data_IF_488238377828
#
_entry.id   IF_488238377828
#
_cell.length_a   1.000
_cell.length_b   1.000
_cell.length_c   1.000
_cell.angle_alpha   90.00
_cell.angle_beta   90.00
_cell.angle_gamma   90.00
#
_symmetry.space_group_name_H-M   'P 1'
#
loop_
_entity.id
_entity.type
_entity.pdbx_description
1 polymer ?
#
# COMPACT_ATOMS: atom_id res chain seq x y z
N UNK A 1 40.29 -9.06 35.07
CA UNK A 1 40.67 -7.64 35.25
C UNK A 1 39.27 -6.88 35.05
N UNK A 2 38.31 -6.13 36.00
CA UNK A 2 36.94 -5.72 35.85
C UNK A 2 37.37 -4.34 35.42
N UNK A 3 36.93 -3.75 34.36
CA UNK A 3 36.30 -2.34 34.25
C UNK A 3 34.60 -2.04 34.02
N UNK A 4 34.12 -1.42 35.05
CA UNK A 4 32.78 -0.84 35.16
C UNK A 4 32.63 -0.22 33.71
N UNK A 5 31.63 0.56 33.42
CA UNK A 5 30.78 1.59 32.42
C UNK A 5 30.37 2.82 33.12
N UNK A 6 31.17 3.90 32.16
CA UNK A 6 30.86 5.24 32.14
C UNK A 6 29.37 5.42 31.46
N UNK A 7 28.50 5.98 32.33
CA UNK A 7 27.37 6.27 32.23
C UNK A 7 27.54 7.94 32.38
N UNK A 8 27.47 8.79 30.78
CA UNK A 8 27.20 10.35 31.16
C UNK A 8 25.75 10.41 30.64
N UNK A 9 24.97 10.94 31.88
CA UNK A 9 23.68 11.40 31.35
C UNK A 9 23.99 13.24 31.09
N UNK A 10 23.34 13.64 29.64
CA UNK A 10 23.07 15.13 30.13
C UNK A 10 21.65 15.61 30.02
N UNK A 11 21.97 16.53 30.65
CA UNK A 11 20.10 16.64 31.62
C UNK A 11 19.78 17.84 30.40
N UNK A 12 18.42 17.78 30.56
CA UNK A 12 17.33 18.19 30.15
C UNK A 12 17.18 20.00 30.05
N UNK A 13 17.28 20.34 29.32
CA UNK A 13 17.18 22.04 29.33
C UNK A 13 15.27 22.61 28.75
N UNK A 14 14.33 22.41 29.82
CA UNK A 14 13.12 22.84 29.55
C UNK A 14 13.18 24.37 29.19
N UNK A 15 12.66 25.01 28.46
CA UNK A 15 12.64 26.02 28.13
C UNK A 15 10.84 26.78 27.71
N UNK A 16 10.21 26.78 28.70
CA UNK A 16 8.97 27.45 28.02
C UNK A 16 8.88 29.28 28.00
N UNK A 17 8.30 29.68 26.94
CA UNK A 17 7.97 31.32 27.15
C UNK A 17 6.78 30.51 25.85
N UNK A 18 5.09 30.94 25.56
CA UNK A 18 4.94 31.69 26.32
C UNK A 18 4.27 33.14 25.35
N UNK A 19 3.35 32.66 24.34
CA UNK A 19 3.04 34.21 23.99
C UNK A 19 1.98 34.04 23.31
N UNK A 20 0.45 33.94 24.21
CA UNK A 20 -0.86 33.91 23.54
C UNK A 20 -1.06 35.65 23.05
N UNK A 21 -1.30 35.45 21.78
CA UNK A 21 -1.85 37.11 20.69
C UNK A 21 -3.65 36.81 20.46
N UNK A 22 -3.70 37.82 21.07
CA UNK A 22 -5.46 38.11 20.40
C UNK A 22 -6.11 37.82 19.13
N UNK A 23 -7.41 37.50 19.26
CA UNK A 23 -8.33 37.54 18.46
C UNK A 23 -8.79 39.40 18.21
N UNK A 24 -8.81 40.02 17.19
CA UNK A 24 -9.96 40.81 16.83
C UNK A 24 -11.40 40.54 16.36
N UNK A 25 -12.03 40.27 16.51
CA UNK A 25 -13.15 41.37 16.93
C UNK A 25 -13.75 41.84 15.82
N UNK A 26 -14.79 41.10 15.84
CA UNK A 26 -16.11 41.70 14.24
C UNK A 26 -16.46 43.34 14.18
N UNK A 27 -16.93 43.96 12.71
CA UNK A 27 -17.97 44.63 12.64
C UNK A 27 -18.49 44.27 11.11
N UNK A 28 -19.19 44.92 10.46
CA UNK A 28 -20.87 44.78 10.96
C UNK A 28 -21.43 44.73 9.11
N UNK A 29 -22.15 43.81 9.01
CA UNK A 29 -22.98 43.54 7.66
C UNK A 29 -23.73 44.55 6.55
N UNK A 30 -23.56 44.80 5.60
CA UNK A 30 -24.58 45.88 4.68
C UNK A 30 -24.55 45.01 3.10
N UNK A 31 -24.93 44.74 2.86
CA UNK A 31 -25.62 44.08 1.64
C UNK A 31 -26.86 43.10 1.08
N UNK A 32 -27.73 43.12 1.24
CA UNK A 32 -28.45 41.87 0.56
C UNK A 32 -28.63 42.90 -0.85
N UNK A 33 -28.23 41.40 -1.42
CA UNK A 33 -28.41 41.67 -2.73
C UNK A 33 -29.05 39.99 -3.02
N UNK A 34 -30.77 39.99 -3.12
CA UNK A 34 -31.80 39.39 -3.40
C UNK A 34 -31.37 38.05 -4.75
N UNK A 35 -30.34 37.18 -4.48
CA UNK A 35 -29.91 36.58 -5.86
C UNK A 35 -30.98 35.38 -5.63
N UNK A 36 -32.35 35.32 -6.24
CA UNK A 36 -33.22 34.02 -5.88
C UNK A 36 -32.13 32.59 -6.25
N UNK A 37 -31.96 32.06 -5.40
CA UNK A 37 -31.77 30.80 -5.19
C UNK A 37 -32.51 29.71 -5.70
N UNK A 38 -32.53 29.57 -6.59
CA UNK A 38 -32.96 28.11 -7.73
C UNK A 38 -32.44 27.21 -7.13
N UNK A 39 -33.40 26.21 -5.64
CA UNK A 39 -32.76 25.05 -5.01
C UNK A 39 -32.78 24.14 -6.47
N UNK A 40 -31.63 24.52 -6.69
CA UNK A 40 -31.24 22.70 -7.79
C UNK A 40 -31.41 21.90 -6.71
N UNK A 41 -32.74 20.67 -6.92
CA UNK A 41 -33.13 19.59 -6.33
C UNK A 41 -31.58 18.88 -6.74
N UNK A 42 -30.58 18.48 -5.69
CA UNK A 42 -29.15 18.00 -5.42
C UNK A 42 -29.87 16.36 -5.62
N UNK A 43 -29.33 15.68 -7.18
CA UNK A 43 -29.76 14.68 -6.84
C UNK A 43 -29.00 14.04 -6.17
N UNK A 44 -29.66 12.39 -5.70
CA UNK A 44 -29.04 11.75 -5.16
C UNK A 44 -27.63 11.29 -5.23
N UNK A 45 -26.41 11.26 -4.65
CA UNK A 45 -25.47 10.92 -4.71
C UNK A 45 -25.55 9.38 -5.43
N UNK A 46 -25.39 8.99 -6.76
CA UNK A 46 -25.52 7.63 -7.17
C UNK A 46 -24.03 6.56 -7.07
N UNK A 47 -24.13 5.77 -6.35
CA UNK A 47 -23.06 4.97 -5.72
C UNK A 47 -22.44 4.48 -7.00
N UNK A 48 -21.36 4.99 -7.81
CA UNK A 48 -20.55 4.26 -8.66
C UNK A 48 -20.23 2.98 -8.94
N UNK A 49 -20.15 2.25 -7.70
CA UNK A 49 -20.58 0.81 -7.65
C UNK A 49 -21.65 0.03 -7.60
N UNK A 50 -22.83 0.56 -8.14
CA UNK A 50 -24.08 0.05 -8.28
C UNK A 50 -24.13 -0.76 -9.15
N UNK A 51 -23.97 -2.05 -9.01
CA UNK A 51 -24.16 -3.00 -10.69
C UNK A 51 -23.98 -4.48 -9.76
N UNK A 52 -24.04 -5.99 -10.52
CA UNK A 52 -23.96 -6.84 -10.23
C UNK A 52 -22.43 -7.33 -10.06
N UNK A 53 -22.18 -8.25 -8.98
CA UNK A 53 -20.17 -8.63 -9.24
C UNK A 53 -20.40 -10.35 -9.60
N UNK A 54 -19.52 -10.20 -10.07
CA UNK A 54 -18.66 -11.22 -10.53
C UNK A 54 -17.36 -12.14 -10.07
N UNK A 55 -17.61 -12.74 -9.23
CA UNK A 55 -16.63 -13.75 -8.64
C UNK A 55 -15.89 -14.39 -9.22
N UNK A 56 -16.16 -14.60 -10.17
CA UNK A 56 -15.50 -15.30 -11.35
C UNK A 56 -14.94 -14.92 -12.25
N UNK A 57 -15.06 -13.19 -12.49
CA UNK A 57 -14.26 -12.92 -13.57
C UNK A 57 -12.49 -12.57 -12.91
N UNK A 58 -11.79 -12.18 -13.55
CA UNK A 58 -10.05 -12.22 -13.30
C UNK A 58 -9.31 -10.92 -14.26
N UNK A 59 -10.33 -10.38 -15.01
CA UNK A 59 -9.29 -9.12 -15.84
C UNK A 59 -11.27 -8.38 -15.43
N UNK A 60 -11.16 -7.03 -16.15
CA UNK A 60 -12.13 -5.78 -16.53
C UNK A 60 -12.92 -6.26 -15.46
N UNK A 61 -12.24 -5.68 -14.18
CA UNK A 61 -13.43 -5.93 -13.14
C UNK A 61 -13.76 -4.23 -12.58
N UNK A 62 -14.96 -4.47 -12.17
CA UNK A 62 -15.85 -3.48 -11.67
C UNK A 62 -15.71 -2.86 -10.78
N UNK A 63 -16.09 -1.53 -10.22
CA UNK A 63 -15.81 -1.12 -8.52
C UNK A 63 -16.63 -2.26 -8.29
N UNK A 64 -17.77 -2.55 -8.48
CA UNK A 64 -18.96 -4.06 -7.54
C UNK A 64 -18.19 -5.01 -7.59
N UNK A 65 -17.62 -5.18 -8.38
CA UNK A 65 -16.23 -6.51 -8.12
C UNK A 65 -15.36 -6.21 -7.19
N UNK A 66 -14.66 -5.15 -7.25
CA UNK A 66 -13.60 -4.64 -6.38
C UNK A 66 -14.17 -5.32 -4.77
N UNK A 67 -15.71 -4.59 -5.05
CA UNK A 67 -16.76 -4.52 -3.54
C UNK A 67 -16.98 -5.87 -2.74
N UNK A 68 -17.37 -6.68 -3.89
CA UNK A 68 -17.01 -8.14 -3.76
C UNK A 68 -16.10 -9.01 -3.46
N UNK A 69 -14.97 -8.77 -4.05
CA UNK A 69 -13.65 -9.14 -3.25
C UNK A 69 -13.19 -9.07 -2.49
N UNK A 70 -13.63 -7.53 -1.74
CA UNK A 70 -13.09 -7.02 -0.68
C UNK A 70 -13.81 -7.90 0.91
N UNK A 71 -14.86 -8.21 0.54
CA UNK A 71 -15.67 -9.12 1.29
C UNK A 71 -15.01 -11.09 0.86
N UNK A 72 -14.36 -11.42 0.47
CA UNK A 72 -13.96 -12.36 0.49
C UNK A 72 -12.50 -12.64 0.31
N UNK A 73 -11.56 -11.24 0.14
CA UNK A 73 -9.87 -11.40 1.03
C UNK A 73 -9.75 -10.78 2.06
N UNK A 74 -10.57 -9.37 2.12
CA UNK A 74 -10.85 -9.06 3.54
C UNK A 74 -9.03 -8.19 3.66
N UNK A 75 -8.79 -7.27 2.71
CA UNK A 75 -7.79 -6.78 2.80
C UNK A 75 -7.90 -5.44 3.47
N UNK A 76 -6.85 -4.28 3.88
CA UNK A 76 -7.30 -3.92 5.09
C UNK A 76 -8.19 -2.22 4.95
N UNK A 77 -9.32 -1.85 5.71
CA UNK A 77 -9.93 -0.83 5.40
C UNK A 77 -9.34 0.62 4.89
N UNK A 78 -7.25 0.37 5.44
CA UNK A 78 -6.82 1.85 5.53
C UNK A 78 -6.72 1.63 3.99
N UNK A 79 -6.74 0.50 3.10
CA UNK A 79 -6.39 0.01 1.66
C UNK A 79 -7.65 0.20 0.82
N UNK A 80 -8.76 0.34 0.89
CA UNK A 80 -10.28 0.89 0.66
C UNK A 80 -10.28 2.54 1.16
N UNK A 81 -10.01 3.34 1.80
CA UNK A 81 -10.12 4.58 2.49
C UNK A 81 -8.51 5.26 1.15
N UNK A 82 -7.22 4.13 1.06
CA UNK A 82 -6.56 4.83 -0.07
C UNK A 82 -6.63 4.60 -0.76
N UNK A 83 -7.58 4.27 -1.76
CA UNK A 83 -7.88 4.20 -2.63
C UNK A 83 -8.94 4.81 -3.18
N UNK A 84 -10.13 4.79 -2.51
CA UNK A 84 -10.79 6.09 -2.82
C UNK A 84 -10.09 7.40 -2.63
N UNK A 85 -9.44 7.96 -2.37
CA UNK A 85 -8.61 9.25 -2.04
C UNK A 85 -7.61 9.43 -3.29
N UNK A 86 -7.31 8.27 -4.01
CA UNK A 86 -6.19 7.96 -5.49
C UNK A 86 -6.95 8.04 -6.43
N UNK A 87 -6.44 8.98 -7.60
CA UNK A 87 -6.92 8.93 -8.79
C UNK A 87 -6.95 7.93 -9.57
N UNK A 88 -7.00 6.58 -8.95
CA UNK A 88 -7.29 5.34 -9.74
C UNK A 88 -8.63 5.44 -10.19
N UNK A 89 -8.26 5.18 -11.63
CA UNK A 89 -10.02 5.21 -12.68
C UNK A 89 -9.76 3.59 -12.95
N UNK A 90 -11.02 3.19 -12.98
CA UNK A 90 -11.57 2.20 -14.25
C UNK A 90 -10.86 0.91 -14.66
N UNK A 91 -10.65 0.06 -13.12
CA UNK A 91 -10.39 -1.43 -13.46
C UNK A 91 -10.78 -2.09 -12.08
N UNK A 92 -11.18 -1.39 -10.99
CA UNK A 92 -11.20 -1.95 -9.91
C UNK A 92 -10.03 -2.48 -9.15
N UNK A 93 -9.15 -1.84 -9.72
CA UNK A 93 -7.68 -1.77 -9.12
C UNK A 93 -6.92 -3.46 -8.31
N UNK A 94 -7.78 -4.42 -9.17
CA UNK A 94 -7.34 -5.52 -8.73
C UNK A 94 -7.00 -6.54 -10.03
N UNK A 95 -5.93 -7.21 -10.01
CA UNK A 95 -5.39 -8.18 -10.87
C UNK A 95 -4.99 -9.42 -10.24
N UNK A 96 -5.27 -10.68 -11.38
CA UNK A 96 -5.07 -11.61 -10.70
C UNK A 96 -3.80 -12.43 -11.77
N UNK A 97 -3.08 -12.80 -10.88
CA UNK A 97 -2.07 -13.88 -11.93
C UNK A 97 -2.21 -15.45 -11.25
N UNK A 98 -1.64 -15.99 -12.78
CA UNK A 98 -2.45 -17.54 -12.62
C UNK A 98 -0.87 -17.85 -11.77
N UNK A 99 -1.07 -18.78 -10.62
CA UNK A 99 0.19 -19.22 -9.97
C UNK A 99 -0.12 -20.97 -10.37
N UNK A 100 -1.34 -21.62 -10.75
CA UNK A 100 -1.32 -22.66 -11.17
C UNK A 100 -2.19 -23.11 -11.65
N UNK A 101 -2.93 -24.63 -11.41
CA UNK A 101 -4.37 -25.05 -11.67
C UNK A 101 -5.42 -24.78 -10.29
N UNK A 102 -6.31 -23.96 -10.11
CA UNK A 102 -6.81 -23.34 -9.75
C UNK A 102 -6.15 -22.58 -8.43
N UNK A 103 -5.23 -21.47 -8.60
CA UNK A 103 -4.31 -21.11 -7.83
C UNK A 103 -4.34 -19.66 -8.65
N UNK A 104 -4.42 -18.22 -7.85
CA UNK A 104 -3.83 -17.53 -8.60
C UNK A 104 -3.13 -16.12 -7.36
N UNK A 105 -2.17 -14.98 -7.65
CA UNK A 105 -2.02 -14.35 -7.07
C UNK A 105 -2.84 -13.22 -7.24
N UNK A 106 -3.70 -12.78 -6.34
CA UNK A 106 -4.25 -11.29 -6.34
C UNK A 106 -3.51 -9.96 -6.25
N UNK A 107 -3.30 -9.11 -6.33
CA UNK A 107 -2.61 -7.97 -6.17
C UNK A 107 -4.13 -6.73 -6.23
N UNK A 108 -4.26 -6.24 -4.85
CA UNK A 108 -5.09 -4.42 -4.74
C UNK A 108 -4.57 -3.85 -4.63
N UNK A 109 -4.57 -2.85 -5.75
CA UNK A 109 -3.33 -1.68 -5.90
C UNK A 109 -4.29 -0.83 -4.89
N UNK A 110 -3.49 -0.28 -3.42
CA UNK A 110 -4.42 0.64 -2.49
C UNK A 110 -4.13 1.76 -2.81
N UNK A 111 -2.94 2.58 -3.31
CA UNK A 111 -2.94 4.15 -3.78
C UNK A 111 -1.96 3.92 -4.64
N UNK A 112 -1.92 4.83 -5.53
CA UNK A 112 -0.94 4.93 -6.16
C UNK A 112 -0.51 6.95 -6.51
N UNK A 113 0.56 6.96 -5.55
CA UNK A 113 1.99 7.73 -5.41
C UNK A 113 2.64 8.35 -6.64
N UNK A 114 2.54 9.82 -6.57
CA UNK A 114 3.49 10.40 -7.93
C UNK A 114 4.63 9.42 -8.45
N UNK A 115 5.54 8.73 -7.52
CA UNK A 115 6.90 7.85 -7.88
C UNK A 115 6.10 5.85 -7.31
N UNK A 116 5.05 5.61 -6.71
CA UNK A 116 5.07 4.05 -6.68
C UNK A 116 3.77 4.59 -6.05
N UNK A 117 3.32 3.26 -6.33
CA UNK A 117 2.49 2.72 -5.68
C UNK A 117 2.14 2.14 -4.03
N UNK A 118 1.16 1.92 -3.60
CA UNK A 118 0.94 0.78 -2.54
C UNK A 118 0.19 -0.77 -3.22
N UNK A 119 0.45 -1.79 -3.01
CA UNK A 119 -0.70 -2.94 -3.01
C UNK A 119 -0.39 -3.91 -1.93
N UNK A 120 -1.64 -4.67 -1.71
CA UNK A 120 -1.80 -5.87 -0.68
C UNK A 120 -2.17 -7.17 -1.44
N UNK A 121 -1.10 -7.93 -1.26
CA UNK A 121 -1.38 -9.26 -2.31
C UNK A 121 -1.69 -10.31 -1.28
N UNK A 122 -2.73 -11.22 -1.86
CA UNK A 122 -3.54 -12.49 -1.31
C UNK A 122 -2.99 -13.29 -2.36
N UNK A 123 -2.91 -15.02 -1.92
CA UNK A 123 -3.35 -15.99 -2.80
C UNK A 123 -4.71 -16.59 -2.67
N UNK A 124 -5.19 -16.50 -3.64
CA UNK A 124 -7.02 -16.65 -4.04
C UNK A 124 -6.63 -18.66 -4.45
N UNK A 125 -7.69 -19.63 -3.55
CA UNK A 125 -7.60 -20.57 -4.38
C UNK A 125 -9.09 -20.90 -4.33
N UNK A 126 -9.20 -21.03 -5.82
CA UNK A 126 -10.93 -21.53 -6.29
C UNK A 126 -11.25 -22.85 -5.63
N UNK A 127 -12.81 -22.39 -5.58
CA UNK A 127 -13.78 -23.36 -4.85
C UNK A 127 -13.69 -24.79 -5.41
N UNK A 128 -13.71 -25.65 -4.54
CA UNK A 128 -13.77 -27.12 -5.12
C UNK A 128 -15.40 -27.26 -5.71
N UNK A 129 -16.12 -27.89 -6.52
CA UNK A 129 -17.21 -28.27 -7.28
C UNK A 129 -17.90 -27.43 -6.83
N UNK A 130 -17.76 -26.03 -6.77
CA UNK A 130 -18.63 -24.83 -6.99
C UNK A 130 -19.10 -24.25 -5.26
N UNK A 131 -17.84 -24.76 -4.37
CA UNK A 131 -17.95 -24.01 -3.44
C UNK A 131 -17.23 -22.69 -3.86
N UNK A 132 -17.46 -22.12 -2.44
CA UNK A 132 -16.74 -20.55 -2.56
C UNK A 132 -15.56 -20.54 -2.49
N UNK A 133 -14.77 -19.48 -3.15
CA UNK A 133 -13.39 -19.28 -3.01
C UNK A 133 -12.91 -18.85 -2.08
N UNK A 134 -11.48 -19.26 -1.58
CA UNK A 134 -10.42 -19.16 -0.23
C UNK A 134 -9.37 -18.32 -1.14
N UNK A 135 -9.67 -17.39 -0.04
CA UNK A 135 -8.56 -15.67 -0.19
C UNK A 135 -7.73 -15.90 1.17
N UNK A 136 -6.10 -16.19 1.52
CA UNK A 136 -4.84 -15.73 2.43
C UNK A 136 -4.25 -14.67 1.75
N UNK A 137 -4.44 -13.39 2.64
CA UNK A 137 -3.31 -12.12 2.30
C UNK A 137 -2.08 -13.05 2.97
N UNK A 138 -1.05 -12.07 1.91
CA UNK A 138 0.25 -12.55 2.21
C UNK A 138 0.69 -11.54 2.90
N UNK A 139 1.76 -12.02 3.70
CA UNK A 139 3.08 -11.41 4.85
C UNK A 139 4.10 -11.37 3.92
N UNK A 140 4.96 -9.72 4.04
CA UNK A 140 6.14 -10.19 3.36
C UNK A 140 6.91 -9.41 4.63
N UNK A 141 8.19 -10.17 4.68
CA UNK A 141 9.74 -10.00 5.03
C UNK A 141 10.27 -8.66 4.85
N UNK A 142 10.02 -7.18 4.72
CA UNK A 142 10.84 -6.39 4.50
C UNK A 142 12.12 -5.49 5.07
N UNK A 143 12.87 -4.91 5.06
CA UNK A 143 13.73 -4.10 6.08
C UNK A 143 12.82 -3.54 6.79
N UNK A 144 13.80 -3.25 7.99
CA UNK A 144 12.86 -2.87 9.41
C UNK A 144 14.03 -1.06 9.46
N UNK A 145 13.58 -0.84 10.69
CA UNK A 145 13.99 0.76 10.82
C UNK A 145 15.56 0.54 11.01
N UNK A 146 16.08 -0.39 11.93
CA UNK A 146 17.59 -0.74 11.80
C UNK A 146 18.20 -1.45 10.54
N UNK A 147 19.36 -1.28 9.72
CA UNK A 147 19.82 -1.94 9.33
C UNK A 147 20.33 -3.31 9.55
N UNK A 148 19.39 -3.82 8.46
CA UNK A 148 19.95 -5.39 8.64
C UNK A 148 18.44 -5.97 10.03
N UNK A 149 17.85 -5.81 9.94
CA UNK A 149 16.29 -5.96 10.82
C UNK A 149 15.52 -5.43 9.60
N UNK A 150 14.10 -6.89 10.07
CA UNK A 150 13.54 -7.18 8.77
C UNK A 150 12.27 -6.75 9.75
N UNK A 151 11.20 -6.15 9.53
CA UNK A 151 9.73 -6.58 9.97
C UNK A 151 8.80 -7.26 8.97
N UNK A 152 7.73 -7.36 9.31
CA UNK A 152 6.33 -8.06 8.70
C UNK A 152 5.31 -7.16 8.49
N UNK A 153 5.27 -7.13 7.27
CA UNK A 153 3.83 -6.38 6.84
C UNK A 153 2.96 -6.76 5.39
N UNK A 154 1.97 -6.30 4.93
CA UNK A 154 0.62 -7.10 4.29
C UNK A 154 0.61 -5.93 3.11
N UNK A 155 1.14 -4.73 3.45
CA UNK A 155 1.43 -4.07 1.83
C UNK A 155 3.09 -4.24 1.25
N UNK A 156 2.96 -3.50 -0.08
CA UNK A 156 4.65 -3.85 -0.77
C UNK A 156 3.93 -2.72 -1.66
N UNK A 157 4.68 -2.09 -2.19
CA UNK A 157 5.13 -1.59 -3.20
C UNK A 157 4.28 -2.33 -4.80
N UNK A 158 3.92 -1.17 -5.49
CA UNK A 158 3.09 -1.93 -6.56
C UNK A 158 3.78 -2.42 -7.34
N UNK A 159 5.38 -2.25 -7.85
CA UNK A 159 6.12 -2.69 -8.76
C UNK A 159 6.52 -4.23 -7.97
N UNK A 160 5.17 -4.71 -8.11
CA UNK A 160 5.50 -6.10 -7.96
C UNK A 160 4.97 -7.00 -8.94
N UNK A 161 6.18 -7.80 -9.48
CA UNK A 161 6.38 -8.74 -10.77
C UNK A 161 6.34 -9.98 -10.46
N UNK A 162 5.75 -10.73 -10.95
CA UNK A 162 5.56 -12.36 -10.86
C UNK A 162 5.65 -12.65 -11.71
N UNK A 163 6.97 -13.97 -11.69
CA UNK A 163 8.07 -14.19 -12.88
C UNK A 163 7.36 -15.84 -12.78
N UNK A 164 6.08 -16.50 -13.68
CA UNK A 164 5.33 -17.50 -13.23
C UNK A 164 6.50 -18.70 -13.78
N UNK A 165 7.47 -18.54 -14.95
CA UNK A 165 8.58 -19.16 -15.17
C UNK A 165 9.21 -19.66 -13.94
N UNK A 166 9.84 -18.73 -13.36
CA UNK A 166 11.03 -18.47 -12.27
C UNK A 166 10.10 -19.21 -10.55
N UNK A 167 8.61 -18.81 -10.83
CA UNK A 167 7.60 -18.84 -9.47
C UNK A 167 8.21 -18.23 -8.57
N UNK A 168 8.28 -16.81 -8.85
CA UNK A 168 9.43 -15.77 -8.06
C UNK A 168 8.90 -14.53 -8.06
N UNK A 169 7.91 -13.76 -7.05
CA UNK A 169 7.40 -12.48 -6.56
C UNK A 169 8.91 -11.38 -6.42
N UNK A 170 9.25 -10.76 -7.43
CA UNK A 170 10.21 -9.26 -6.85
C UNK A 170 9.34 -8.21 -6.60
N UNK A 171 9.70 -7.65 -5.77
CA UNK A 171 9.09 -6.49 -5.22
C UNK A 171 10.57 -4.88 -5.35
N UNK A 172 9.96 -4.07 -5.69
CA UNK A 172 10.98 -3.04 -5.17
C UNK A 172 10.45 -1.58 -5.16
N UNK A 173 11.17 -1.07 -3.91
CA UNK A 173 10.74 -0.14 -3.18
C UNK A 173 11.83 0.82 -3.26
N UNK A 174 10.88 2.12 -3.61
CA UNK A 174 11.90 3.13 -4.00
C UNK A 174 11.58 4.33 -2.55
N UNK A 175 12.66 4.59 -1.99
CA UNK A 175 12.67 5.74 -0.75
C UNK A 175 12.44 6.92 -1.45
N UNK A 176 12.61 7.22 -2.57
CA UNK A 176 12.36 8.85 -3.27
C UNK A 176 12.41 8.35 -4.88
N UNK A 177 11.50 9.93 -5.49
CA UNK A 177 11.54 9.37 -6.89
C UNK A 177 12.62 9.30 -7.65
N UNK A 178 13.89 9.52 -7.78
CA UNK A 178 14.99 9.16 -8.71
C UNK A 178 15.39 7.38 -8.64
N UNK A 179 14.81 6.80 -7.21
CA UNK A 179 15.10 5.35 -7.49
C UNK A 179 16.28 4.90 -7.08
N UNK A 180 17.46 6.17 -6.55
CA UNK A 180 18.64 5.54 -6.33
C UNK A 180 19.47 5.45 -5.04
N UNK A 181 18.17 4.82 -4.03
CA UNK A 181 18.13 4.21 -3.11
C UNK A 181 16.25 3.56 -2.79
N UNK A 182 16.95 2.47 -1.71
CA UNK A 182 15.22 1.83 -2.13
C UNK A 182 15.76 0.69 -1.56
N UNK A 183 14.73 -0.76 -1.76
CA UNK A 183 15.01 -1.85 -1.19
C UNK A 183 14.28 -2.52 -1.92
N UNK A 184 15.39 -3.95 -2.57
CA UNK A 184 14.29 -4.79 -3.95
C UNK A 184 14.13 -5.97 -3.35
N UNK A 185 13.17 -6.87 -3.02
CA UNK A 185 13.24 -8.26 -2.76
C UNK A 185 12.44 -9.63 -3.58
N UNK A 186 13.36 -10.63 -3.40
CA UNK A 186 12.64 -11.54 -3.86
C UNK A 186 11.57 -12.34 -3.35
N UNK A 187 10.70 -12.71 -3.50
CA UNK A 187 9.65 -14.22 -2.60
C UNK A 187 9.74 -15.20 -3.44
N UNK A 188 9.38 -16.69 -2.90
CA UNK A 188 8.95 -17.12 -3.56
C UNK A 188 7.30 -17.57 -2.77
N UNK A 189 6.53 -17.86 -3.72
CA UNK A 189 5.28 -18.01 -3.28
C UNK A 189 4.56 -19.82 -2.96
N UNK A 190 4.79 -19.80 -1.82
CA UNK A 190 5.03 -21.06 -1.24
C UNK A 190 3.38 -21.66 -0.51
N UNK A 191 3.08 -22.42 -1.29
CA UNK A 191 1.13 -22.52 -0.64
C UNK A 191 0.65 -21.15 -0.28
N UNK A 192 0.16 -20.79 1.01
CA UNK A 192 -0.54 -19.21 1.04
C UNK A 192 0.24 -18.41 1.61
N UNK A 193 1.78 -18.69 1.20
CA UNK A 193 3.22 -17.61 1.99
C UNK A 193 3.93 -17.17 1.30
N UNK A 194 4.12 -15.69 1.50
CA UNK A 194 4.99 -15.50 0.51
C UNK A 194 6.47 -15.56 1.20
N UNK A 195 7.37 -16.06 0.80
CA UNK A 195 8.82 -16.67 1.74
C UNK A 195 9.84 -15.56 0.47
N UNK A 196 10.38 -14.95 1.75
CA UNK A 196 11.51 -14.22 1.14
C UNK A 196 13.21 -15.08 1.06
N UNK A 197 13.35 -15.04 -0.36
CA UNK A 197 14.24 -15.18 -0.93
C UNK A 197 15.93 -14.85 -0.86
N UNK A 198 15.56 -13.23 -1.07
CA UNK A 198 16.65 -12.23 -1.08
C UNK A 198 15.72 -11.08 -1.08
N UNK A 199 16.92 -10.07 0.02
CA UNK A 199 16.89 -8.72 0.43
C UNK A 199 17.83 -7.71 -0.20
N UNK A 200 18.08 -6.98 -0.91
CA UNK A 200 18.90 -5.72 -1.27
C UNK A 200 18.28 -4.96 -0.86
N UNK A 201 19.31 -3.52 0.04
CA UNK A 201 18.54 -2.43 0.54
C UNK A 201 20.02 -1.37 -0.03
N UNK A 202 19.69 0.00 -0.60
CA UNK A 202 20.63 0.80 -0.58
C UNK A 202 19.97 1.86 0.62
N UNK A 203 20.39 2.43 1.69
CA UNK A 203 19.93 3.69 2.37
C UNK A 203 20.37 4.58 2.13
N UNK A 204 21.44 4.56 1.66
CA UNK A 204 21.91 6.24 1.12
C UNK A 204 21.82 6.49 -0.58
N UNK A 205 20.76 7.53 -0.45
CA UNK A 205 20.81 8.64 -1.59
C UNK A 205 21.74 9.35 -1.96
N UNK A 206 22.39 8.37 -3.52
CA UNK A 206 23.71 8.97 -3.52
C UNK A 206 23.55 9.77 -4.57
N UNK A 207 22.61 10.24 -5.27
CA UNK A 207 22.01 10.86 -6.52
C UNK A 207 22.44 10.02 -7.73
N UNK A 208 23.15 8.91 -7.65
CA UNK A 208 23.11 7.70 -8.93
C UNK A 208 22.08 7.32 -9.56
N UNK A 209 22.28 6.72 -10.76
CA UNK A 209 21.03 5.61 -11.29
C UNK A 209 22.01 4.52 -10.71
N UNK A 210 21.21 3.53 -10.16
CA UNK A 210 21.55 2.21 -9.46
C UNK A 210 20.58 1.38 -10.00
N UNK A 211 21.41 -0.37 -10.43
CA UNK A 211 20.73 -1.02 -10.67
C UNK A 211 20.47 -1.58 -9.18
N UNK A 212 19.19 -2.19 -9.01
CA UNK A 212 18.58 -2.53 -7.32
C UNK A 212 19.19 -4.18 -7.51
N UNK A 213 19.60 -5.21 -8.43
CA UNK A 213 19.97 -5.83 -8.75
C UNK A 213 21.83 -6.03 -7.90
N UNK A 214 22.35 -4.94 -8.09
CA UNK A 214 23.75 -3.92 -7.38
C UNK A 214 23.85 -3.53 -6.11
N UNK A 215 22.35 -3.51 -5.21
CA UNK A 215 22.37 -3.01 -4.25
C UNK A 215 23.06 -4.17 -3.14
N UNK A 216 23.71 -3.56 -2.32
CA UNK A 216 24.08 -4.10 -0.85
C UNK A 216 22.91 -5.57 -0.79
N UNK A 217 23.34 -6.62 -0.67
CA UNK A 217 22.31 -7.81 -0.44
C UNK A 217 22.17 -7.91 1.23
N UNK A 218 21.17 -7.40 1.95
CA UNK A 218 20.97 -7.59 3.33
C UNK A 218 20.39 -9.17 4.16
N UNK A 219 20.22 -10.13 3.18
CA UNK A 219 19.55 -11.17 3.53
C UNK A 219 19.53 -11.95 1.95
N UNK A 220 20.29 -13.34 2.08
CA UNK A 220 19.58 -14.31 3.04
C UNK A 220 19.72 -14.93 3.91
#
# INVERSE_FOLDING_TARGET
>A
MKRLPIALAVTAATAAAGMAVASPSSAPSKGAADAGAVARDAAAPVDPCAGPADLTKRDELTCADRKAWYGVVGWSEECEVSHDHSAIEGTGSLTFTKLGPGRWLGTVLCTLGAYQGEAELFVLEDGVDGGAPKATRLRFKVPGERRGTLTTTFTVSNFADYDAKKRELRTWTRYRGPGDCGSMARYAIVGTRAVLRELREQRECNGKETNENKWPRIYP
#
